data_IF_951682453562
#
_entry.id   IF_951682453562
#
_cell.length_a   1.000
_cell.length_b   1.000
_cell.length_c   1.000
_cell.angle_alpha   90.00
_cell.angle_beta   90.00
_cell.angle_gamma   90.00
#
_symmetry.space_group_name_H-M   'P 1'
#
loop_
_entity.id
_entity.type
_entity.pdbx_description
1 polymer ?
#
# COMPACT_ATOMS: atom_id res chain seq x y z
N UNK A 1 5.66 25.08 -13.74
CA UNK A 1 5.94 24.45 -11.75
C UNK A 1 7.73 24.40 -11.61
N UNK A 2 8.29 25.13 -11.28
CA UNK A 2 9.65 24.13 -11.39
C UNK A 2 9.69 22.80 -10.61
N UNK A 3 9.99 21.69 -10.79
CA UNK A 3 9.72 20.52 -10.35
C UNK A 3 10.65 20.35 -8.94
N UNK A 4 11.70 21.32 -9.03
CA UNK A 4 12.54 21.72 -7.89
C UNK A 4 12.03 21.97 -6.78
N UNK A 5 10.76 23.09 -6.80
CA UNK A 5 10.27 23.64 -5.75
C UNK A 5 9.33 23.23 -4.64
N UNK A 6 8.55 21.78 -5.69
CA UNK A 6 7.77 20.38 -4.92
C UNK A 6 9.27 19.65 -4.67
N UNK A 7 9.96 19.24 -4.91
CA UNK A 7 11.06 18.29 -4.18
C UNK A 7 11.25 18.94 -3.09
N UNK A 8 11.85 20.46 -3.23
CA UNK A 8 12.43 21.34 -1.89
C UNK A 8 11.23 21.16 -0.47
N UNK A 9 10.17 22.30 -1.00
CA UNK A 9 9.18 21.88 0.24
C UNK A 9 8.70 20.24 0.58
N UNK A 10 8.88 19.21 0.01
CA UNK A 10 8.70 17.98 0.29
C UNK A 10 9.88 17.59 1.28
N UNK A 11 11.19 18.01 0.76
CA UNK A 11 12.17 17.69 1.87
C UNK A 11 12.20 18.57 3.34
N UNK A 12 11.84 19.61 3.07
CA UNK A 12 11.58 20.48 4.37
C UNK A 12 10.86 20.06 5.45
N UNK A 13 9.42 19.65 4.78
CA UNK A 13 8.42 19.23 5.15
C UNK A 13 8.02 17.62 5.84
N UNK A 14 9.49 16.87 4.74
CA UNK A 14 9.45 15.26 5.26
C UNK A 14 8.09 14.64 4.93
N UNK A 15 7.22 15.32 3.74
CA UNK A 15 6.14 14.96 3.47
C UNK A 15 5.74 14.01 3.19
N UNK A 16 6.70 13.17 2.19
CA UNK A 16 6.26 11.60 2.20
C UNK A 16 6.78 10.61 2.75
N UNK A 17 7.44 10.95 3.83
CA UNK A 17 7.58 10.10 5.12
C UNK A 17 6.20 10.14 6.31
N UNK A 18 5.67 11.41 6.21
CA UNK A 18 4.79 11.79 6.94
C UNK A 18 2.79 10.70 6.43
N UNK A 19 3.67 11.07 4.92
CA UNK A 19 2.17 10.13 4.15
C UNK A 19 2.29 8.50 4.22
N UNK A 20 3.77 8.01 4.37
CA UNK A 20 3.61 6.49 4.27
C UNK A 20 3.13 6.42 5.71
N UNK A 21 3.85 7.09 6.53
CA UNK A 21 3.21 7.29 8.11
C UNK A 21 1.62 7.14 8.41
N UNK A 22 1.15 8.13 7.62
CA UNK A 22 -0.29 8.29 8.05
C UNK A 22 -0.85 7.21 7.18
N UNK A 23 -0.74 6.54 6.09
CA UNK A 23 -1.28 5.42 5.04
C UNK A 23 -1.03 4.36 6.57
N UNK A 24 -0.37 4.05 6.98
CA UNK A 24 -0.39 2.95 8.09
C UNK A 24 -1.10 3.38 9.47
N UNK A 25 -1.46 4.47 9.69
CA UNK A 25 -2.34 4.94 10.74
C UNK A 25 -3.98 4.72 10.22
N UNK A 26 -4.11 4.94 9.08
CA UNK A 26 -5.40 4.87 8.90
C UNK A 26 -5.78 3.73 8.47
N UNK A 27 -4.98 2.78 7.65
CA UNK A 27 -5.42 1.38 7.03
C UNK A 27 -5.75 0.51 8.35
N UNK A 28 -4.48 0.85 9.60
CA UNK A 28 -4.65 -0.03 10.72
C UNK A 28 -5.88 0.47 11.83
N UNK A 29 -6.32 1.83 11.56
CA UNK A 29 -7.60 2.22 12.45
C UNK A 29 -8.86 2.00 11.74
N UNK A 30 -8.90 1.77 10.63
CA UNK A 30 -10.24 1.60 9.32
C UNK A 30 -10.05 0.20 9.78
N UNK A 31 -9.48 -0.86 9.70
CA UNK A 31 -9.18 -2.12 9.86
C UNK A 31 -9.90 -3.11 11.16
N UNK A 32 -9.85 -1.80 12.37
CA UNK A 32 -10.31 -2.06 13.18
C UNK A 32 -11.59 -1.91 13.07
N UNK A 33 -12.28 -0.38 12.94
CA UNK A 33 -12.98 -0.15 13.29
C UNK A 33 -14.33 -0.67 12.44
N UNK A 34 -13.93 -0.81 10.91
CA UNK A 34 -14.61 -1.51 10.20
C UNK A 34 -13.95 -2.77 9.52
N UNK A 35 -14.01 -3.97 10.41
CA UNK A 35 -13.58 -5.13 10.37
C UNK A 35 -14.53 -6.22 9.31
N UNK A 36 -15.52 -5.86 8.89
CA UNK A 36 -16.69 -6.82 8.53
C UNK A 36 -16.00 -6.31 6.97
N UNK A 37 -16.28 -4.80 6.81
CA UNK A 37 -16.03 -4.39 5.28
C UNK A 37 -14.48 -4.75 4.87
N UNK A 38 -13.32 -4.58 5.80
CA UNK A 38 -11.96 -5.24 5.75
C UNK A 38 -12.38 -6.64 5.40
N UNK A 39 -12.83 -7.58 6.16
CA UNK A 39 -12.75 -9.27 5.24
C UNK A 39 -13.42 -8.84 4.15
N UNK A 40 -14.48 -8.33 3.95
CA UNK A 40 -15.28 -8.42 3.26
C UNK A 40 -14.31 -8.26 1.88
N UNK A 41 -13.91 -7.14 1.42
CA UNK A 41 -12.95 -6.10 0.64
C UNK A 41 -12.18 -7.36 0.42
N UNK A 42 -10.61 -8.02 1.54
CA UNK A 42 -9.45 -8.26 1.00
C UNK A 42 -9.80 -9.95 0.93
N UNK A 43 -11.16 -10.43 1.29
CA UNK A 43 -10.86 -11.85 1.19
C UNK A 43 -10.77 -12.59 2.43
N UNK A 44 -10.90 -12.00 3.27
CA UNK A 44 -10.19 -12.00 4.67
C UNK A 44 -9.17 -11.46 5.11
N UNK A 45 -8.38 -11.62 6.08
CA UNK A 45 -7.09 -10.57 6.42
C UNK A 45 -6.24 -10.35 5.16
N UNK A 46 -5.39 -9.71 4.51
CA UNK A 46 -4.06 -9.35 4.51
C UNK A 46 -2.78 -9.40 5.58
N UNK A 47 -1.74 -10.22 5.35
CA UNK A 47 -0.64 -9.84 5.72
C UNK A 47 0.30 -8.57 5.21
N UNK A 48 -0.22 -7.76 5.88
CA UNK A 48 0.46 -6.42 5.92
C UNK A 48 2.66 -6.55 5.47
N UNK A 49 2.79 -7.47 5.30
CA UNK A 49 4.57 -7.66 5.54
C UNK A 49 4.50 -7.71 3.68
N UNK A 50 3.57 -8.37 2.94
CA UNK A 50 3.12 -8.41 1.74
C UNK A 50 2.33 -6.82 1.02
N UNK A 51 2.28 -5.58 1.53
CA UNK A 51 1.47 -4.38 1.23
C UNK A 51 2.51 -3.46 0.60
N UNK A 52 3.08 -3.43 -0.55
CA UNK A 52 3.90 -2.17 -0.81
C UNK A 52 3.30 -0.82 -1.19
N UNK A 53 4.12 0.26 -0.97
CA UNK A 53 4.03 1.62 -1.31
C UNK A 53 4.76 1.53 -2.12
N UNK A 54 4.66 2.27 -3.05
CA UNK A 54 4.91 3.21 -4.33
C UNK A 54 4.46 4.70 -3.68
N UNK A 55 5.60 5.47 -3.86
CA UNK A 55 4.87 6.96 -4.35
C UNK A 55 4.84 7.13 -5.43
N UNK A 56 3.38 7.87 -5.74
CA UNK A 56 2.74 8.07 -6.63
C UNK A 56 2.91 9.35 -7.54
N UNK A 57 2.51 10.58 -6.44
CA UNK A 57 3.00 11.93 -7.53
C UNK A 57 3.10 12.51 -5.72
N UNK A 58 3.65 13.77 -6.13
CA UNK A 58 3.50 14.88 -5.04
C UNK A 58 3.18 15.93 -6.34
N UNK A 59 2.03 16.72 -5.74
CA UNK A 59 0.99 17.33 -7.21
C UNK A 59 0.75 18.91 -5.90
N UNK A 60 0.71 20.16 -6.88
CA UNK A 60 0.00 21.31 -6.06
C UNK A 60 -1.21 21.08 -6.61
N UNK A 61 -2.42 21.28 -5.68
CA UNK A 61 -3.68 21.98 -6.09
C UNK A 61 -4.22 22.75 -5.63
N UNK A 62 -4.35 23.83 -6.82
CA UNK A 62 -5.38 25.27 -5.63
C UNK A 62 -6.76 25.39 -6.32
N UNK A 63 -7.77 25.50 -5.44
CA UNK A 63 -8.82 25.24 -5.12
C UNK A 63 -9.70 27.20 -5.66
N UNK A 64 -10.56 26.78 -6.72
CA UNK A 64 -11.07 27.94 -6.74
C UNK A 64 -12.30 28.51 -5.93
N UNK A 65 -13.12 27.24 -5.45
CA UNK A 65 -13.93 27.45 -4.10
C UNK A 65 -13.17 27.96 -2.72
N UNK A 66 -12.23 27.54 -2.44
CA UNK A 66 -11.72 27.71 -1.32
C UNK A 66 -10.22 28.71 -1.15
N UNK A 67 -10.76 29.51 -0.41
CA UNK A 67 -8.66 30.53 -0.72
C UNK A 67 -7.90 29.55 0.16
N UNK A 68 -6.78 29.49 -1.36
CA UNK A 68 -5.87 28.65 -0.87
C UNK A 68 -5.07 27.40 -2.00
N UNK A 69 -4.30 26.90 -1.85
CA UNK A 69 -3.72 25.88 -2.63
C UNK A 69 -2.87 25.06 -1.53
N UNK A 70 -2.99 23.35 -2.05
CA UNK A 70 -2.82 22.46 -1.20
C UNK A 70 -1.36 21.79 -1.71
N UNK A 71 -0.69 20.77 -1.07
CA UNK A 71 0.19 19.82 -1.56
C UNK A 71 -0.26 18.50 -1.18
N UNK A 72 -0.19 17.77 -2.01
CA UNK A 72 -0.71 16.34 -1.99
C UNK A 72 0.52 15.27 -1.96
N UNK A 73 0.34 14.77 -1.17
CA UNK A 73 1.26 13.76 -1.72
C UNK A 73 0.74 12.12 -1.84
N UNK A 74 0.60 11.21 -2.85
CA UNK A 74 -0.28 10.44 -3.06
C UNK A 74 1.00 9.03 -2.92
N UNK A 75 0.21 8.35 -2.79
CA UNK A 75 0.87 6.69 -2.54
C UNK A 75 -0.57 5.72 -3.18
N UNK A 76 0.63 4.99 -3.81
CA UNK A 76 -0.04 3.76 -4.73
C UNK A 76 -0.03 2.67 -4.27
N UNK A 77 -1.02 2.02 -3.21
CA UNK A 77 -1.11 0.67 -2.67
C UNK A 77 -1.13 -0.56 -3.59
N UNK A 78 -0.14 -1.53 -3.07
CA UNK A 78 -0.47 -2.87 -4.01
C UNK A 78 -0.09 -4.02 -3.03
N UNK A 79 -0.59 -5.40 -3.02
CA UNK A 79 -0.83 -6.46 -2.45
C UNK A 79 0.15 -7.47 -3.31
N UNK A 80 1.49 -7.87 -2.91
CA UNK A 80 1.88 -8.30 -3.80
C UNK A 80 1.83 -7.89 -5.41
N UNK A 81 1.43 -8.19 -6.57
CA UNK A 81 1.11 -7.87 -7.74
C UNK A 81 -0.24 -6.97 -8.26
N UNK A 82 -1.11 -6.83 -7.33
CA UNK A 82 -2.59 -6.34 -7.16
C UNK A 82 -2.31 -5.20 -6.37
N UNK A 83 -2.99 -3.96 -7.24
CA UNK A 83 -3.19 -2.73 -7.01
C UNK A 83 -4.26 -2.76 -6.36
N UNK A 84 -3.92 -2.52 -5.02
CA UNK A 84 -5.31 -2.21 -3.76
C UNK A 84 -6.09 -0.95 -3.34
N UNK A 85 -5.21 -0.22 -3.26
CA UNK A 85 -5.82 1.31 -3.56
C UNK A 85 -4.81 2.32 -3.35
N UNK A 86 -5.41 3.60 -3.18
CA UNK A 86 -4.41 4.59 -3.01
C UNK A 86 -4.83 5.51 -1.65
N UNK A 87 -3.69 5.92 -1.45
CA UNK A 87 -3.51 6.87 -0.21
C UNK A 87 -2.95 8.68 -0.49
N UNK A 88 -3.86 10.03 -0.17
CA UNK A 88 -3.73 11.05 -0.36
C UNK A 88 -3.43 11.72 1.11
N UNK A 89 -2.65 12.40 1.43
CA UNK A 89 -2.20 13.17 2.30
C UNK A 89 -2.38 14.51 1.45
N UNK A 90 -3.20 15.29 2.15
CA UNK A 90 -3.44 16.47 2.05
C UNK A 90 -2.36 17.73 3.16
N UNK A 91 -1.86 18.87 2.40
CA UNK A 91 -1.01 19.10 3.27
C UNK A 91 -1.15 20.94 2.82
N UNK A 92 -1.39 21.60 3.91
CA UNK A 92 -1.55 23.07 3.57
C UNK A 92 0.06 23.40 3.08
N UNK A 93 0.45 24.41 2.76
CA UNK A 93 1.49 25.62 2.44
C UNK A 93 2.92 25.49 2.74
N UNK A 94 2.52 25.41 4.47
CA UNK A 94 3.24 25.74 5.23
C UNK A 94 3.76 24.17 5.77
N UNK A 95 3.35 23.25 5.12
CA UNK A 95 3.55 21.77 5.43
C UNK A 95 2.45 21.18 6.60
N UNK A 96 1.38 21.85 7.09
CA UNK A 96 0.50 21.70 8.58
C UNK A 96 -0.21 20.35 7.63
N UNK A 97 -0.72 19.41 7.80
CA UNK A 97 -1.61 18.29 7.52
C UNK A 97 -2.86 18.87 7.46
N UNK A 98 -3.47 18.91 6.91
CA UNK A 98 -5.21 19.42 6.29
C UNK A 98 -5.84 18.16 6.36
N UNK A 99 -5.65 17.26 5.63
CA UNK A 99 -6.34 15.81 5.60
C UNK A 99 -6.03 14.79 5.08
N UNK A 100 -6.75 13.75 5.12
CA UNK A 100 -6.05 12.27 4.39
C UNK A 100 -7.31 11.27 3.73
N UNK A 101 -6.80 10.57 2.51
CA UNK A 101 -8.01 10.01 1.80
C UNK A 101 -7.26 8.45 1.88
N UNK A 102 -8.23 7.79 2.15
CA UNK A 102 -7.55 6.40 1.64
C UNK A 102 -8.52 5.52 1.27
N UNK A 103 -8.61 4.96 0.18
CA UNK A 103 -9.22 4.48 -1.05
C UNK A 103 -8.99 3.31 -1.55
N UNK A 104 -9.46 2.40 -1.76
CA UNK A 104 -9.48 1.03 -2.36
C UNK A 104 -10.33 1.02 -3.44
N UNK A 105 -9.35 -0.15 -4.47
CA UNK A 105 -10.41 -0.43 -5.87
C UNK A 105 -11.70 -1.17 -5.54
N UNK A 106 -12.86 -1.29 -6.98
CA UNK A 106 -13.48 -1.62 -6.50
C UNK A 106 -13.22 -3.40 -6.25
N UNK A 107 -14.55 -3.43 -5.61
CA UNK A 107 -14.58 -4.78 -4.55
C UNK A 107 -14.41 -6.12 -5.67
N UNK A 108 -15.09 -5.97 -6.45
CA UNK A 108 -15.19 -7.21 -7.70
C UNK A 108 -13.58 -7.35 -8.71
N UNK A 109 -13.87 -6.39 -9.00
CA UNK A 109 -12.22 -6.16 -9.82
C UNK A 109 -11.06 -6.76 -8.68
N UNK A 110 -10.85 -6.74 -7.41
CA UNK A 110 -9.96 -6.92 -6.42
C UNK A 110 -10.36 -8.61 -6.24
N UNK A 111 -11.38 -8.99 -6.06
CA UNK A 111 -11.54 -10.52 -5.41
C UNK A 111 -10.94 -11.49 -6.15
N UNK A 112 -10.96 -11.25 -7.87
CA UNK A 112 -10.72 -11.87 -8.73
C UNK A 112 -8.81 -11.84 -8.57
N UNK A 113 -8.63 -10.73 -8.53
CA UNK A 113 -6.70 -10.64 -8.50
C UNK A 113 -6.41 -11.17 -7.06
N UNK A 114 -6.53 -10.55 -6.08
CA UNK A 114 -6.38 -11.36 -4.91
C UNK A 114 -6.02 -12.28 -4.19
N UNK A 115 -7.71 -13.62 -4.94
CA UNK A 115 -7.35 -15.01 -4.97
C UNK A 115 -6.84 -15.85 -5.69
N UNK A 116 -5.89 -15.24 -6.36
CA UNK A 116 -4.44 -15.83 -7.15
C UNK A 116 -3.58 -15.66 -6.23
N UNK A 117 -3.43 -14.60 -6.02
CA UNK A 117 -1.84 -13.82 -4.67
C UNK A 117 -2.13 -14.40 -3.45
N UNK A 118 -3.13 -14.57 -2.67
CA UNK A 118 -3.52 -15.03 -1.56
C UNK A 118 -3.84 -16.84 -1.94
N UNK A 119 -3.69 -17.38 -3.07
CA UNK A 119 -3.52 -19.16 -3.48
C UNK A 119 -2.11 -19.20 -3.35
N UNK A 120 -1.10 -18.62 -4.44
CA UNK A 120 0.08 -18.46 -4.21
C UNK A 120 1.06 -18.28 -3.17
N UNK A 121 0.55 -17.31 -2.31
CA UNK A 121 1.27 -17.36 -0.77
C UNK A 121 0.74 -18.40 0.07
N UNK A 122 -0.43 -19.02 0.24
CA UNK A 122 -0.91 -20.16 0.49
C UNK A 122 0.40 -21.33 0.32
N UNK A 123 0.20 -21.49 -1.44
CA UNK A 123 0.74 -22.77 -1.78
C UNK A 123 2.72 -22.87 -1.29
N UNK A 124 2.98 -21.57 -1.22
CA UNK A 124 4.36 -20.83 -1.38
C UNK A 124 4.57 -21.76 0.07
N UNK A 125 3.94 -21.04 1.16
CA UNK A 125 4.13 -21.41 2.59
C UNK A 125 4.10 -22.84 2.97
N UNK A 126 3.14 -23.79 2.42
CA UNK A 126 3.21 -25.11 2.37
C UNK A 126 4.40 -25.76 1.52
N UNK A 127 4.63 -25.44 0.35
CA UNK A 127 5.96 -25.72 -0.16
C UNK A 127 7.27 -25.68 0.40
N UNK A 128 7.19 -24.62 1.11
CA UNK A 128 8.54 -24.10 1.88
C UNK A 128 8.41 -25.45 3.40
N UNK A 129 7.33 -25.76 3.92
CA UNK A 129 6.94 -26.06 5.31
C UNK A 129 7.45 -27.83 4.93
N UNK A 130 7.47 -28.25 3.63
CA UNK A 130 7.74 -29.63 2.89
C UNK A 130 9.23 -29.50 2.24
N UNK A 131 9.78 -28.76 2.47
CA UNK A 131 11.44 -28.47 2.11
C UNK A 131 11.18 -28.58 0.20
N UNK A 132 10.47 -27.90 -0.56
CA UNK A 132 10.61 -27.80 -1.75
C UNK A 132 11.25 -26.85 -1.77
N UNK A 133 12.67 -26.50 -2.87
CA UNK A 133 12.98 -25.78 -3.55
C UNK A 133 12.59 -24.43 -3.68
N UNK A 134 13.22 -23.30 -3.11
CA UNK A 134 12.29 -21.89 -3.56
C UNK A 134 12.31 -21.57 -4.91
N UNK A 135 13.19 -21.98 -6.26
CA UNK A 135 13.61 -21.92 -7.37
C UNK A 135 11.86 -22.75 -8.12
N UNK A 136 11.58 -23.72 -7.22
CA UNK A 136 10.48 -24.54 -7.75
C UNK A 136 9.49 -23.84 -7.53
N UNK A 137 8.91 -23.33 -6.27
CA UNK A 137 8.08 -22.78 -5.57
C UNK A 137 7.57 -21.29 -6.69
N UNK A 138 9.01 -20.70 -6.59
CA UNK A 138 8.30 -19.21 -7.87
C UNK A 138 8.37 -19.45 -9.37
N UNK A 139 9.01 -20.33 -9.83
CA UNK A 139 8.38 -20.79 -11.18
C UNK A 139 7.00 -21.54 -10.86
N UNK A 140 6.13 -21.91 -10.17
CA UNK A 140 4.36 -22.93 -9.86
C UNK A 140 4.07 -21.49 -9.82
N UNK A 141 4.09 -20.91 -8.49
CA UNK A 141 3.41 -19.35 -8.16
C UNK A 141 3.85 -18.19 -8.87
N UNK A 142 4.54 -17.68 -9.47
CA UNK A 142 5.08 -16.37 -10.31
C UNK A 142 5.46 -15.78 -8.97
N UNK A 143 5.49 -16.07 -7.65
CA UNK A 143 6.49 -15.09 -6.47
C UNK A 143 7.88 -14.64 -6.73
N UNK A 144 7.70 -13.54 -6.26
CA UNK A 144 9.01 -13.00 -6.39
C UNK A 144 10.10 -13.41 -5.42
N UNK A 145 11.19 -13.70 -5.43
CA UNK A 145 12.40 -14.25 -4.67
C UNK A 145 12.32 -13.33 -3.06
N UNK A 146 11.88 -11.99 -3.19
CA UNK A 146 11.58 -11.37 -2.01
C UNK A 146 10.63 -11.86 -1.32
N UNK A 147 9.31 -12.06 -1.90
CA UNK A 147 8.10 -12.91 -1.23
C UNK A 147 8.54 -14.19 -0.58
N UNK A 148 9.37 -14.87 -0.96
CA UNK A 148 9.68 -16.17 -0.55
C UNK A 148 10.84 -16.07 0.57
N UNK A 149 11.38 -15.24 0.45
CA UNK A 149 12.35 -14.88 1.70
C UNK A 149 11.41 -14.03 2.71
N UNK A 150 10.26 -13.46 2.65
CA UNK A 150 9.65 -13.02 3.75
C UNK A 150 9.33 -14.09 4.47
N UNK A 151 8.18 -14.88 3.59
CA UNK A 151 7.51 -16.53 4.60
C UNK A 151 9.20 -17.25 4.59
N UNK A 152 10.12 -17.55 4.13
CA UNK A 152 11.13 -18.11 5.17
C UNK A 152 11.16 -17.59 5.87
N UNK A 153 11.56 -16.20 6.36
CA UNK A 153 11.90 -15.32 7.61
C UNK A 153 10.87 -15.49 8.65
N UNK A 154 9.44 -15.73 8.71
CA UNK A 154 8.38 -15.74 8.89
C UNK A 154 7.91 -17.74 9.99
N UNK A 155 8.55 -18.43 9.05
CA UNK A 155 8.49 -19.83 9.07
C UNK A 155 9.36 -20.30 10.03
N UNK A 156 10.41 -19.83 9.92
CA UNK A 156 11.62 -20.35 10.39
C UNK A 156 12.57 -19.87 11.32
N UNK A 157 12.34 -18.08 11.69
CA UNK A 157 12.72 -17.48 12.75
C UNK A 157 11.39 -17.14 13.91
#
# INVERSE_FOLDING_TARGET
MDIGLLSRWEQEHNALKRTIEGFWNAFRSWKVQDKDTYHELFLGKLDEDFIIIDVLSISLKQYYDRQGAAVFCSLRLRYLHTMIGTYDMEFLLDGTAADDYLSFEDKNALHRKLAADKHALRFARKALVEGIEEDTIIKITGLELEYISILKRKLFN
#
